data_IF_856818731160
#
_entry.id   IF_856818731160
#
_cell.length_a   1.000
_cell.length_b   1.000
_cell.length_c   1.000
_cell.angle_alpha   90.00
_cell.angle_beta   90.00
_cell.angle_gamma   90.00
#
_symmetry.space_group_name_H-M   'P 1'
#
loop_
_entity.id
_entity.type
_entity.pdbx_description
1 polymer ?
#
# COMPACT_ATOMS: atom_id res chain seq x y z
N UNK A 1 13.94 -18.76 18.82
CA UNK A 1 13.77 -18.93 17.07
C UNK A 1 14.42 -16.90 17.52
N UNK A 2 16.27 -17.05 16.45
CA UNK A 2 16.72 -15.86 16.58
C UNK A 2 16.07 -15.41 15.11
N UNK A 3 16.03 -13.86 15.88
CA UNK A 3 15.56 -12.85 14.76
C UNK A 3 17.06 -12.01 14.46
N UNK A 4 17.55 -11.70 13.29
CA UNK A 4 18.77 -11.14 13.38
C UNK A 4 18.48 -9.64 12.69
N UNK A 5 18.84 -8.35 13.72
CA UNK A 5 18.75 -7.16 12.80
C UNK A 5 19.67 -7.01 12.02
N UNK A 6 19.46 -6.92 10.48
CA UNK A 6 19.76 -6.23 9.71
C UNK A 6 19.96 -5.05 9.86
N UNK A 7 21.59 -5.17 10.11
CA UNK A 7 22.11 -3.48 10.31
C UNK A 7 21.75 -3.07 8.15
N UNK A 8 21.02 -1.72 8.64
CA UNK A 8 20.87 -1.03 7.68
C UNK A 8 22.28 0.49 7.81
N UNK A 9 22.75 -0.50 6.98
CA UNK A 9 23.72 0.20 6.57
C UNK A 9 23.81 1.65 6.04
N UNK A 10 23.76 2.46 6.59
CA UNK A 10 23.86 3.87 6.14
C UNK A 10 25.52 4.15 5.42
N UNK A 11 25.44 3.66 4.13
CA UNK A 11 26.82 4.00 3.50
C UNK A 11 26.74 5.33 2.68
N UNK A 12 27.35 6.44 3.59
CA UNK A 12 27.26 7.71 3.58
C UNK A 12 28.30 7.66 2.67
N UNK A 13 28.59 7.22 1.32
CA UNK A 13 29.53 7.29 0.72
C UNK A 13 29.45 8.84 -0.02
N UNK A 14 30.22 9.84 0.59
CA UNK A 14 30.50 10.85 -0.09
C UNK A 14 31.19 10.82 -0.99
N UNK A 15 30.24 10.69 -2.50
CA UNK A 15 30.62 11.08 -3.76
C UNK A 15 30.06 12.26 -3.96
N UNK A 16 31.08 13.06 -4.07
CA UNK A 16 31.40 14.46 -4.16
C UNK A 16 31.14 14.48 -5.60
N UNK A 17 30.57 14.04 -6.43
CA UNK A 17 29.86 14.21 -7.41
C UNK A 17 30.35 15.52 -8.10
N UNK A 18 31.66 15.72 -8.61
CA UNK A 18 31.84 17.15 -9.09
C UNK A 18 30.99 17.88 -10.16
N UNK A 19 29.85 18.81 -9.30
CA UNK A 19 28.42 19.58 -9.89
C UNK A 19 29.33 20.54 -11.37
N UNK A 20 28.87 20.19 -12.38
CA UNK A 20 29.17 21.07 -13.26
C UNK A 20 28.77 22.51 -13.12
N UNK A 21 29.88 23.19 -13.13
CA UNK A 21 30.16 24.64 -12.71
C UNK A 21 29.72 24.88 -13.80
N UNK A 22 28.49 25.50 -14.15
CA UNK A 22 27.41 26.50 -15.18
C UNK A 22 28.44 27.49 -15.02
N UNK A 23 29.03 27.54 -15.73
CA UNK A 23 29.69 29.42 -16.29
C UNK A 23 28.69 29.35 -17.19
N UNK A 24 27.69 30.51 -16.16
CA UNK A 24 26.79 31.03 -16.68
C UNK A 24 27.37 32.49 -17.68
N UNK A 25 27.72 31.91 -18.79
CA UNK A 25 28.14 33.19 -19.89
C UNK A 25 27.25 34.20 -20.15
N UNK A 26 27.83 34.83 -19.58
CA UNK A 26 27.29 36.20 -19.69
C UNK A 26 26.65 36.41 -21.28
N UNK A 27 24.98 36.59 -21.71
CA UNK A 27 24.45 37.15 -22.79
C UNK A 27 23.03 36.56 -23.04
N UNK A 28 22.27 37.05 -21.96
CA UNK A 28 21.01 37.25 -21.90
C UNK A 28 19.72 37.65 -21.29
N UNK A 29 19.59 39.23 -21.01
CA UNK A 29 18.60 39.70 -20.07
C UNK A 29 17.41 39.27 -20.55
N UNK A 30 17.12 39.28 -21.59
CA UNK A 30 15.65 38.87 -22.10
C UNK A 30 15.30 37.50 -21.81
N UNK A 31 16.37 36.49 -21.50
CA UNK A 31 16.15 34.81 -21.11
C UNK A 31 16.13 34.74 -19.61
N UNK A 32 16.42 35.90 -18.77
CA UNK A 32 16.51 35.63 -17.41
C UNK A 32 15.11 35.81 -16.80
N UNK A 33 14.08 36.85 -17.88
CA UNK A 33 12.57 37.16 -17.23
C UNK A 33 11.98 36.01 -17.81
N UNK A 34 12.14 35.25 -18.72
CA UNK A 34 11.48 34.09 -19.28
C UNK A 34 11.40 32.95 -18.06
N UNK A 35 12.69 32.97 -17.74
CA UNK A 35 13.23 31.68 -16.59
C UNK A 35 12.24 32.11 -15.04
N UNK A 36 12.14 33.37 -15.02
CA UNK A 36 11.33 33.88 -13.75
C UNK A 36 10.20 33.78 -13.88
N UNK A 37 9.57 33.81 -14.78
CA UNK A 37 7.84 33.21 -15.24
C UNK A 37 7.53 31.53 -14.89
N UNK A 38 8.62 31.03 -15.74
CA UNK A 38 8.84 29.66 -15.63
C UNK A 38 8.67 28.99 -14.27
N UNK A 39 9.69 29.50 -13.49
CA UNK A 39 9.51 29.34 -12.36
C UNK A 39 8.37 29.78 -11.31
N UNK A 40 7.94 30.66 -11.23
CA UNK A 40 6.30 30.84 -10.88
C UNK A 40 5.51 30.00 -11.56
N UNK A 41 5.45 30.08 -12.43
CA UNK A 41 4.05 29.20 -13.11
C UNK A 41 4.06 27.68 -12.71
N UNK A 42 5.31 26.89 -12.34
CA UNK A 42 5.64 25.90 -12.28
C UNK A 42 5.38 25.38 -10.46
N UNK A 43 5.68 26.80 -9.97
CA UNK A 43 5.31 26.47 -8.14
C UNK A 43 3.98 26.89 -7.86
N UNK A 44 3.18 27.22 -8.64
CA UNK A 44 1.52 27.72 -8.86
C UNK A 44 1.43 26.26 -8.91
N UNK A 45 1.85 25.65 -10.14
CA UNK A 45 1.09 24.46 -10.62
C UNK A 45 1.25 23.28 -9.17
N UNK A 46 2.59 22.91 -9.22
CA UNK A 46 2.83 22.21 -7.98
C UNK A 46 1.97 22.61 -7.00
N UNK A 47 1.46 23.69 -6.18
CA UNK A 47 0.63 24.46 -5.35
C UNK A 47 -0.70 23.36 -5.21
N UNK A 48 -1.73 23.70 -6.99
CA UNK A 48 -2.44 23.38 -7.16
C UNK A 48 -2.81 22.05 -7.40
N UNK A 49 -1.83 21.18 -7.85
CA UNK A 49 -1.87 19.46 -7.82
C UNK A 49 -1.73 18.80 -6.14
N UNK A 50 -0.85 19.66 -5.78
CA UNK A 50 -0.94 19.20 -3.67
C UNK A 50 -2.40 19.78 -3.04
N UNK A 51 -3.38 20.48 -3.88
CA UNK A 51 -4.24 20.66 -2.99
C UNK A 51 -5.23 20.13 -3.64
N UNK A 52 -5.29 19.93 -5.02
CA UNK A 52 -5.93 18.79 -5.72
C UNK A 52 -6.20 17.50 -4.97
N UNK A 53 -4.55 17.04 -5.16
CA UNK A 53 -4.62 15.90 -4.41
C UNK A 53 -4.78 15.74 -2.68
N UNK A 54 -4.81 16.64 -2.14
CA UNK A 54 -5.27 17.14 -1.02
C UNK A 54 -6.73 16.85 -0.81
N UNK A 55 -7.55 17.44 -1.47
CA UNK A 55 -8.80 17.15 -1.95
C UNK A 55 -9.71 16.01 -2.39
N UNK A 56 -9.16 15.28 -3.18
CA UNK A 56 -9.52 13.68 -3.79
C UNK A 56 -8.77 12.58 -3.46
N UNK A 57 -7.16 12.63 -2.76
CA UNK A 57 -6.39 11.73 -2.62
C UNK A 57 -6.82 11.16 -0.91
N UNK A 58 -7.53 11.88 -0.15
CA UNK A 58 -7.85 11.66 1.49
C UNK A 58 -8.90 10.53 1.17
N UNK A 59 -9.67 10.31 0.46
CA UNK A 59 -10.34 8.61 0.12
C UNK A 59 -9.65 7.60 -0.36
N UNK A 60 -8.27 7.99 -1.16
CA UNK A 60 -7.34 7.19 -1.63
C UNK A 60 -6.36 6.80 -0.70
N UNK A 61 -5.70 7.57 0.78
CA UNK A 61 -5.25 7.20 1.56
C UNK A 61 -5.73 6.17 2.33
N UNK A 62 -7.10 7.02 2.61
CA UNK A 62 -8.29 5.50 3.67
C UNK A 62 -8.39 4.15 2.42
N UNK A 63 -8.71 4.71 1.28
CA UNK A 63 -8.77 3.08 0.43
C UNK A 63 -7.29 2.43 0.31
N UNK A 64 -6.17 3.35 0.66
CA UNK A 64 -5.40 2.41 0.60
C UNK A 64 -5.14 1.45 2.06
N UNK A 65 -5.13 2.62 2.81
CA UNK A 65 -5.37 2.08 4.33
C UNK A 65 -6.50 1.55 4.47
N UNK A 66 -7.40 1.26 4.29
CA UNK A 66 -8.97 0.22 4.40
C UNK A 66 -8.27 -1.48 4.00
N UNK A 67 -8.51 -2.05 4.73
CA UNK A 67 -8.61 -3.76 4.97
C UNK A 67 -9.09 -4.34 3.68
N UNK A 68 -10.08 -3.77 3.52
CA UNK A 68 -11.03 -3.95 2.43
C UNK A 68 -10.35 -4.23 1.00
N UNK A 69 -9.64 -2.69 0.48
CA UNK A 69 -8.77 -2.88 -1.02
C UNK A 69 -7.90 -3.70 -0.82
N UNK A 70 -7.39 -4.37 -0.09
CA UNK A 70 -6.52 -5.24 0.59
C UNK A 70 -7.08 -6.75 0.28
N UNK A 71 -8.04 -7.32 -0.07
CA UNK A 71 -8.62 -8.69 0.03
C UNK A 71 -8.63 -8.75 1.30
N UNK A 72 -8.35 -7.99 2.58
CA UNK A 72 -8.80 -8.41 4.39
C UNK A 72 -9.82 -8.13 4.38
N UNK A 73 -10.12 -9.10 5.63
CA UNK A 73 -11.24 -9.66 6.21
C UNK A 73 -11.34 -8.48 7.62
N UNK A 74 -12.29 -7.48 7.66
CA UNK A 74 -12.25 -6.81 9.59
C UNK A 74 -12.78 -8.11 10.47
N UNK A 75 -12.08 -8.68 11.25
CA UNK A 75 -13.17 -9.52 12.27
C UNK A 75 -12.65 -8.90 13.82
N UNK A 76 -13.64 -8.84 14.42
CA UNK A 76 -13.65 -8.39 16.00
C UNK A 76 -12.65 -9.34 16.67
N UNK A 77 -12.66 -7.84 17.94
CA UNK A 77 -11.04 -8.52 18.36
C UNK A 77 -10.86 -10.02 19.48
N UNK A 78 -12.27 -10.23 19.51
CA UNK A 78 -12.74 -11.72 20.33
C UNK A 78 -12.42 -12.84 19.49
N UNK A 79 -12.16 -12.63 18.34
CA UNK A 79 -11.69 -13.91 17.50
C UNK A 79 -10.29 -14.24 17.06
N UNK A 80 -10.23 -15.25 16.54
CA UNK A 80 -8.88 -15.20 15.76
C UNK A 80 -9.53 -15.39 14.44
N UNK A 81 -8.33 -14.22 13.75
CA UNK A 81 -7.88 -14.23 12.33
C UNK A 81 -8.08 -16.60 11.65
N UNK A 82 -8.51 -16.18 10.63
CA UNK A 82 -8.84 -17.41 9.55
C UNK A 82 -7.21 -18.24 9.60
N UNK A 83 -7.41 -19.55 9.63
CA UNK A 83 -6.52 -20.22 8.47
C UNK A 83 -5.62 -19.96 7.73
N UNK A 84 -4.28 -19.62 7.37
CA UNK A 84 -3.98 -19.31 6.35
C UNK A 84 -4.16 -17.79 6.18
N UNK A 85 -4.60 -16.74 6.88
CA UNK A 85 -4.51 -15.57 6.92
C UNK A 85 -3.61 -14.79 8.02
N UNK A 86 -3.19 -13.28 7.84
CA UNK A 86 -2.14 -12.71 8.45
C UNK A 86 -2.75 -11.44 9.10
N UNK A 87 -2.72 -11.78 10.29
CA UNK A 87 -3.06 -10.03 10.98
C UNK A 87 -2.13 -9.17 10.78
N UNK A 88 -2.82 -8.24 10.55
CA UNK A 88 -1.87 -6.71 9.94
C UNK A 88 -2.58 -5.78 10.66
N UNK A 89 -1.91 -5.17 11.42
CA UNK A 89 -1.80 -3.90 12.35
C UNK A 89 -1.29 -2.52 11.22
N UNK A 90 -1.20 -2.83 10.34
CA UNK A 90 -0.94 -1.54 8.93
C UNK A 90 -2.31 -1.33 8.40
N UNK A 91 -3.19 -1.55 8.49
CA UNK A 91 -4.30 -1.15 7.98
C UNK A 91 -5.58 -1.07 9.17
N UNK A 92 -6.39 -0.49 8.73
CA UNK A 92 -7.30 0.13 9.61
C UNK A 92 -8.71 -0.38 9.20
N UNK A 93 -9.72 -0.92 9.86
CA UNK A 93 -10.90 -0.92 10.01
C UNK A 93 -11.68 0.07 10.39
N UNK A 94 -12.84 0.18 10.11
CA UNK A 94 -14.23 1.02 10.29
C UNK A 94 -14.08 1.58 11.64
N UNK A 95 -14.32 0.16 12.30
CA UNK A 95 -14.67 0.39 13.93
C UNK A 95 -13.03 -0.30 14.70
N UNK A 96 -12.52 0.44 15.50
CA UNK A 96 -11.72 0.62 16.45
C UNK A 96 -11.33 -1.27 17.22
N UNK A 97 -12.64 -1.91 17.14
CA UNK A 97 -12.63 -2.80 17.80
C UNK A 97 -12.35 -4.11 17.18
N UNK A 98 -11.88 -3.93 15.46
CA UNK A 98 -12.12 -4.97 14.74
C UNK A 98 -10.14 -5.05 14.42
N UNK A 99 -9.97 -5.97 13.80
CA UNK A 99 -8.56 -6.52 13.03
C UNK A 99 -8.25 -7.05 11.84
N UNK A 100 -7.56 -6.45 11.17
CA UNK A 100 -7.37 -6.85 9.99
C UNK A 100 -6.44 -7.89 9.64
N UNK A 101 -7.00 -9.26 8.85
CA UNK A 101 -6.71 -10.19 8.52
C UNK A 101 -6.57 -10.36 6.87
N UNK A 102 -4.79 -10.05 6.47
CA UNK A 102 -5.13 -10.55 4.88
C UNK A 102 -4.46 -11.99 4.87
N UNK A 103 -5.19 -12.35 3.63
CA UNK A 103 -4.35 -13.68 3.26
C UNK A 103 -5.90 -14.28 2.50
N UNK A 104 -5.78 -15.09 1.92
CA UNK A 104 -6.70 -16.15 0.67
C UNK A 104 -6.98 -16.61 2.22
N UNK A 105 -8.43 -16.47 2.27
CA UNK A 105 -9.17 -17.48 3.45
C UNK A 105 -9.62 -18.70 2.51
N UNK A 106 -9.05 -20.11 3.24
CA UNK A 106 -9.28 -21.01 2.50
C UNK A 106 -11.07 -21.04 2.89
N UNK A 107 -11.74 -20.31 1.45
CA UNK A 107 -13.21 -20.40 1.14
C UNK A 107 -12.65 -21.92 0.93
N UNK A 108 -13.79 -23.26 2.02
CA UNK A 108 -13.80 -24.16 1.42
C UNK A 108 -14.46 -24.22 0.19
N UNK A 109 -13.57 -25.02 -0.62
CA UNK A 109 -14.54 -25.35 -2.22
C UNK A 109 -15.49 -25.86 -1.97
N UNK A 110 -16.69 -24.51 -2.10
CA UNK A 110 -17.62 -25.06 -2.60
C UNK A 110 -17.29 -25.65 -3.99
N UNK A 111 -17.96 -27.49 -3.93
CA UNK A 111 -18.03 -27.60 -5.19
C UNK A 111 -18.87 -27.21 -5.80
N UNK A 112 -18.37 -26.54 -7.22
CA UNK A 112 -19.46 -25.93 -8.83
C UNK A 112 -20.29 -27.24 -8.60
N UNK A 113 -21.82 -27.25 -7.75
CA UNK A 113 -22.54 -28.50 -8.69
C UNK A 113 -22.14 -29.76 -7.62
N UNK A 114 -21.90 -29.73 -6.42
CA UNK A 114 -22.35 -30.76 -5.54
C UNK A 114 -23.95 -30.37 -4.05
N UNK A 115 -24.95 -30.45 -5.54
CA UNK A 115 -26.44 -29.41 -4.72
C UNK A 115 -26.91 -30.08 -3.37
N UNK A 116 -26.05 -31.40 -2.96
CA UNK A 116 -26.79 -31.74 -1.75
C UNK A 116 -26.09 -32.22 -0.86
N UNK A 117 -25.91 -32.30 0.80
CA UNK A 117 -25.45 -32.59 1.63
C UNK A 117 -23.73 -33.44 1.38
N UNK A 118 -22.84 -33.65 1.85
CA UNK A 118 -21.34 -34.05 1.58
C UNK A 118 -21.91 -35.69 2.85
N UNK A 119 -22.12 -36.76 2.41
CA UNK A 119 -21.97 -37.48 3.81
C UNK A 119 -20.59 -38.38 3.56
N UNK A 120 -20.23 -38.64 5.00
CA UNK A 120 -18.96 -38.74 5.45
C UNK A 120 -19.07 -40.24 5.81
N UNK A 121 -18.21 -40.84 4.46
CA UNK A 121 -17.76 -42.51 4.93
C UNK A 121 -17.13 -42.52 6.43
N UNK A 122 -17.20 -43.92 6.88
CA UNK A 122 -16.33 -44.22 7.83
C UNK A 122 -14.78 -44.57 8.04
N UNK A 123 -14.38 -44.18 6.45
CA UNK A 123 -12.50 -43.96 6.44
C UNK A 123 -11.98 -42.34 6.47
N UNK A 124 -13.21 -41.53 6.19
CA UNK A 124 -12.80 -40.45 6.18
C UNK A 124 -12.33 -39.58 4.78
N UNK A 125 -12.87 -40.18 3.71
CA UNK A 125 -12.52 -39.36 2.25
C UNK A 125 -13.68 -39.20 2.17
N UNK A 126 -13.58 -38.08 1.82
CA UNK A 126 -14.66 -36.96 1.69
C UNK A 126 -15.50 -37.37 -0.55
N UNK A 127 -16.20 -37.74 -1.23
CA UNK A 127 -16.19 -38.23 -2.14
C UNK A 127 -18.00 -37.39 -2.71
N UNK A 128 -18.12 -36.53 -3.88
CA UNK A 128 -19.29 -35.98 -4.60
C UNK A 128 -19.82 -37.20 -5.42
N UNK A 129 -20.82 -37.72 -5.50
CA UNK A 129 -21.14 -38.56 -6.08
C UNK A 129 -22.27 -37.67 -7.43
#
# INVERSE_FOLDING_TARGET
MRISPHYFSLKEGADLKKVPSLRSSRRGSTETWWIIIGAVIALVVLIVLMVMFTGKTRPLEQGLADCESKSGLCIPNDVSCPQRTLRSTAFNCADVSYYCCIGSPVSYPQPEGCTESPIVDARGKEWCQ
#
